data_IF_661836965346
#
_entry.id   IF_661836965346
#
_cell.length_a   1.000
_cell.length_b   1.000
_cell.length_c   1.000
_cell.angle_alpha   90.00
_cell.angle_beta   90.00
_cell.angle_gamma   90.00
#
_symmetry.space_group_name_H-M   'P 1'
#
loop_
_entity.id
_entity.type
_entity.pdbx_description
1 polymer ?
#
# COMPACT_ATOMS: atom_id res chain seq x y z
N UNK A 1 15.30 -0.56 12.27
CA UNK A 1 14.01 0.55 12.44
C UNK A 1 13.32 0.19 10.54
N UNK A 2 12.29 -0.17 10.64
CA UNK A 2 10.90 -0.14 10.04
C UNK A 2 10.08 1.03 10.15
N UNK A 3 9.48 0.94 8.39
CA UNK A 3 8.47 1.67 8.59
C UNK A 3 7.11 1.21 8.27
N UNK A 4 6.08 0.50 9.30
CA UNK A 4 4.43 0.05 9.03
C UNK A 4 3.88 1.35 7.97
N UNK A 5 3.01 0.01 7.15
CA UNK A 5 1.81 0.99 6.54
C UNK A 5 0.82 0.28 6.41
N UNK A 6 -0.64 0.95 6.16
CA UNK A 6 -1.69 0.99 5.78
C UNK A 6 -2.30 1.66 4.52
N UNK A 7 -2.91 1.33 4.09
CA UNK A 7 -3.89 1.87 2.83
C UNK A 7 -5.49 1.19 1.92
N UNK A 8 -6.18 2.25 2.19
CA UNK A 8 -7.32 1.99 1.61
C UNK A 8 -7.31 2.79 -0.17
N UNK A 9 -7.79 1.72 -0.44
CA UNK A 9 -8.15 2.12 -1.79
C UNK A 9 -9.39 1.94 -2.35
N UNK A 10 -10.55 2.99 -2.95
CA UNK A 10 -11.97 3.13 -3.10
C UNK A 10 -11.81 2.13 -4.70
N UNK A 11 -11.37 0.78 -4.67
CA UNK A 11 -11.87 0.44 -6.05
C UNK A 11 -11.45 -1.27 -5.57
N UNK A 12 -12.14 -2.28 -6.11
CA UNK A 12 -11.82 -3.12 -6.16
C UNK A 12 -11.27 -4.09 -7.37
N UNK A 13 -11.08 -3.28 -8.34
CA UNK A 13 -9.99 -3.83 -9.50
C UNK A 13 -8.33 -4.43 -9.26
N UNK A 14 -8.46 -5.80 -9.50
CA UNK A 14 -7.04 -6.16 -9.17
C UNK A 14 -5.99 -6.22 -10.30
N UNK A 15 -6.37 -5.89 -11.50
CA UNK A 15 -5.35 -5.45 -12.45
C UNK A 15 -4.94 -4.19 -12.38
N UNK A 16 -5.44 -3.13 -12.16
CA UNK A 16 -6.16 -1.71 -11.84
C UNK A 16 -4.77 -1.86 -10.49
N UNK A 17 -5.32 -2.05 -9.28
CA UNK A 17 -3.95 -2.44 -8.03
C UNK A 17 -2.98 -3.06 -8.72
N UNK A 18 -2.60 -4.35 -9.15
CA UNK A 18 -1.67 -4.80 -9.41
C UNK A 18 -0.49 -3.95 -10.30
N UNK A 19 -1.24 -3.31 -11.38
CA UNK A 19 -0.70 -2.35 -12.11
C UNK A 19 -0.01 -1.32 -11.40
N UNK A 20 -0.35 -0.40 -10.76
CA UNK A 20 0.24 0.63 -9.48
C UNK A 20 0.84 0.21 -8.92
N UNK A 21 0.65 -1.30 -7.90
CA UNK A 21 1.66 -1.62 -7.07
C UNK A 21 3.06 -2.27 -7.92
N UNK A 22 3.33 -2.62 -9.25
CA UNK A 22 4.07 -3.21 -10.26
C UNK A 22 4.88 -2.29 -10.29
N UNK A 23 4.29 -1.22 -10.86
CA UNK A 23 5.11 0.00 -11.45
C UNK A 23 5.74 1.29 -10.07
N UNK A 24 4.88 0.69 -9.02
CA UNK A 24 5.62 1.45 -7.40
C UNK A 24 6.71 1.28 -7.01
N UNK A 25 7.03 -0.34 -7.64
CA UNK A 25 8.06 -1.17 -6.69
C UNK A 25 9.38 -1.70 -8.10
N UNK A 26 8.73 -1.23 -8.86
CA UNK A 26 9.34 -1.73 -10.33
C UNK A 26 9.48 -2.95 -10.71
N UNK A 27 8.47 -3.64 -10.23
CA UNK A 27 8.48 -4.95 -9.96
C UNK A 27 7.21 -5.55 -10.68
N UNK A 28 6.90 -7.05 -11.81
CA UNK A 28 5.89 -7.63 -11.56
C UNK A 28 5.08 -8.40 -11.08
N UNK A 29 4.07 -7.63 -10.29
CA UNK A 29 3.68 -8.25 -9.05
C UNK A 29 1.96 -8.75 -9.72
N UNK A 30 1.64 -10.05 -9.00
CA UNK A 30 0.75 -11.01 -9.79
C UNK A 30 0.02 -11.01 -8.66
N UNK A 31 -1.63 -10.81 -9.67
CA UNK A 31 -2.99 -11.41 -8.49
C UNK A 31 -2.65 -12.56 -8.31
N UNK A 32 -3.28 -13.14 -7.02
CA UNK A 32 -3.60 -14.38 -6.61
C UNK A 32 -5.13 -14.35 -6.87
N UNK A 33 -5.51 -14.87 -7.61
CA UNK A 33 -7.40 -15.25 -6.83
C UNK A 33 -7.36 -16.82 -5.95
N UNK A 34 -8.55 -16.07 -5.45
CA UNK A 34 -8.42 -17.14 -3.82
C UNK A 34 -9.81 -17.91 -3.80
N UNK A 35 -10.94 -18.59 -2.97
CA UNK A 35 -11.96 -18.81 -3.21
C UNK A 35 -13.05 -17.68 -2.85
N UNK A 36 -12.63 -16.48 -2.33
CA UNK A 36 -13.17 -15.31 -2.39
C UNK A 36 -12.35 -14.55 -2.32
N UNK A 37 -12.66 -13.41 -2.92
CA UNK A 37 -11.75 -12.00 -3.66
C UNK A 37 -10.46 -12.96 -4.21
N UNK A 38 -9.45 -11.78 -4.06
CA UNK A 38 -8.20 -11.71 -4.79
C UNK A 38 -6.85 -11.47 -4.08
N UNK A 39 -5.68 -11.62 -4.11
CA UNK A 39 -4.58 -11.29 -3.23
C UNK A 39 -3.32 -10.75 -3.97
N UNK A 40 -2.43 -9.43 -3.21
CA UNK A 40 -0.60 -9.48 -4.09
C UNK A 40 -0.38 -9.56 -2.63
N UNK A 41 0.80 -10.18 -3.04
CA UNK A 41 2.14 -10.64 -1.79
C UNK A 41 3.15 -10.46 -2.32
N UNK A 42 3.89 -9.55 -1.61
CA UNK A 42 5.50 -9.58 -2.19
C UNK A 42 6.04 -9.60 -0.68
N UNK A 43 6.90 -9.91 -0.81
CA UNK A 43 8.64 -9.60 0.20
C UNK A 43 10.01 -9.48 -0.61
N UNK A 44 10.59 -8.81 0.32
CA UNK A 44 12.20 -8.84 -0.27
C UNK A 44 12.53 -7.73 0.82
N UNK A 45 13.95 -7.96 0.12
CA UNK A 45 15.16 -7.23 1.35
C UNK A 45 14.60 -5.67 2.09
N UNK A 46 13.91 -5.14 1.03
CA UNK A 46 13.38 -3.77 0.79
C UNK A 46 11.57 -3.24 1.63
N UNK A 47 10.84 -4.66 1.24
CA UNK A 47 9.31 -4.47 1.56
C UNK A 47 8.61 -5.55 1.49
N UNK A 48 7.95 -5.57 2.62
CA UNK A 48 7.08 -6.51 2.90
C UNK A 48 5.68 -5.62 2.13
N UNK A 49 5.01 -6.45 1.33
CA UNK A 49 3.28 -5.73 1.04
C UNK A 49 2.54 -6.90 0.89
N UNK A 50 1.50 -6.37 1.16
CA UNK A 50 0.12 -7.67 1.50
C UNK A 50 -1.38 -6.16 0.62
N UNK A 51 -1.91 -6.86 -0.22
CA UNK A 51 -2.94 -6.26 -0.61
C UNK A 51 -4.00 -7.21 -1.06
N UNK A 52 -5.19 -6.88 -0.71
CA UNK A 52 -6.41 -7.91 -0.97
C UNK A 52 -7.68 -6.97 -1.08
N UNK A 53 -8.61 -7.54 -1.47
CA UNK A 53 -9.97 -7.32 -1.09
C UNK A 53 -10.62 -6.84 -0.17
N UNK A 54 -11.27 -6.01 0.28
CA UNK A 54 -12.10 -6.05 1.38
C UNK A 54 -13.42 -6.69 1.31
N UNK A 55 -13.20 -7.66 1.13
CA UNK A 55 -15.09 -8.68 1.46
C UNK A 55 -15.76 -8.61 2.48
N UNK A 56 -16.86 -8.15 1.51
CA UNK A 56 -18.31 -7.68 3.08
C UNK A 56 -17.80 -6.11 2.89
N UNK A 57 -17.21 -5.35 2.58
CA UNK A 57 -17.65 -3.91 2.07
C UNK A 57 -18.80 -3.42 1.62
N UNK A 58 -19.95 -2.39 1.66
CA UNK A 58 -20.64 -2.18 1.12
C UNK A 58 -20.33 -1.41 -0.51
N UNK A 59 -19.20 -0.93 -0.36
CA UNK A 59 -18.27 -0.51 -1.43
C UNK A 59 -16.97 -1.47 -2.20
N UNK A 60 -16.76 -1.20 -3.04
CA UNK A 60 -15.73 -1.38 -3.92
C UNK A 60 -14.56 -1.50 -2.95
N UNK A 61 -13.66 -2.02 -2.16
CA UNK A 61 -12.89 -1.53 -1.77
C UNK A 61 -11.34 -2.54 -1.67
N UNK A 62 -10.18 -2.13 -1.78
CA UNK A 62 -8.91 -2.59 -1.05
C UNK A 62 -8.16 -2.09 -0.28
N UNK A 63 -7.42 -3.22 0.26
CA UNK A 63 -7.19 -2.98 1.59
C UNK A 63 -5.17 -3.38 1.11
N UNK A 64 -4.52 -2.10 1.71
CA UNK A 64 -3.06 -2.70 1.32
C UNK A 64 -2.79 -2.55 2.76
N UNK A 65 -1.41 -3.20 3.46
CA UNK A 65 -0.54 -3.42 4.42
C UNK A 65 0.88 -4.02 4.22
N UNK A 66 1.50 -3.17 5.12
CA UNK A 66 3.11 -4.49 5.14
C UNK A 66 4.35 -3.48 5.88
N UNK A 67 5.77 -3.65 5.82
CA UNK A 67 6.61 -2.71 6.41
C UNK A 67 7.77 -2.79 4.91
N UNK A 68 7.95 -1.31 5.38
CA UNK A 68 9.10 -1.05 4.72
C UNK A 68 10.26 -1.21 5.54
N UNK A 69 11.70 -1.46 5.15
CA UNK A 69 12.72 -1.91 5.91
C UNK A 69 13.61 -0.95 5.67
N UNK A 70 13.39 0.53 5.98
CA UNK A 70 14.03 1.81 5.42
C UNK A 70 13.73 2.37 6.30
N UNK A 71 14.77 3.24 6.79
CA UNK A 71 14.28 4.55 7.46
C UNK A 71 13.30 5.66 7.00
N UNK A 72 12.92 6.30 8.22
CA UNK A 72 11.71 7.01 7.60
C UNK A 72 11.88 7.97 6.63
N UNK A 73 12.87 8.82 6.39
CA UNK A 73 13.31 9.83 5.41
C UNK A 73 13.53 9.06 4.30
N UNK A 74 13.90 7.87 3.98
CA UNK A 74 14.22 7.12 2.56
C UNK A 74 12.58 6.26 2.16
N UNK A 75 11.37 6.29 3.18
CA UNK A 75 10.30 6.05 2.87
C UNK A 75 9.25 6.67 2.64
N UNK A 76 9.68 7.64 3.45
CA UNK A 76 8.14 8.77 2.36
C UNK A 76 8.26 9.39 1.43
N UNK A 77 9.60 9.21 0.45
CA UNK A 77 9.29 9.75 -1.15
C UNK A 77 8.82 8.33 -1.91
N UNK A 78 9.09 6.93 -1.28
CA UNK A 78 8.55 5.67 -1.41
C UNK A 78 7.18 5.67 -1.76
N UNK A 79 6.54 6.53 -0.21
CA UNK A 79 5.26 6.55 -0.02
C UNK A 79 4.40 7.77 -0.76
N UNK A 80 5.44 8.78 -1.12
CA UNK A 80 4.65 10.21 -1.86
C UNK A 80 4.59 9.76 -3.48
N UNK A 81 5.00 8.55 -3.85
CA UNK A 81 5.38 8.02 -5.02
C UNK A 81 3.76 6.78 -5.50
N UNK A 82 3.65 5.81 -4.33
CA UNK A 82 2.62 5.41 -4.10
C UNK A 82 1.45 6.40 -4.52
N UNK A 83 1.62 7.48 -3.62
CA UNK A 83 0.21 8.25 -3.31
C UNK A 83 -0.30 8.89 -4.92
N UNK A 84 0.97 9.25 -5.13
CA UNK A 84 1.04 10.11 -6.31
C UNK A 84 0.71 9.13 -7.91
N UNK A 85 0.89 8.00 -7.76
CA UNK A 85 0.28 7.20 -8.85
C UNK A 85 -1.18 6.62 -8.70
N UNK A 86 -1.69 6.65 -7.48
CA UNK A 86 -2.99 6.58 -7.05
C UNK A 86 -3.82 7.69 -7.81
N UNK A 87 -3.15 9.06 -7.54
CA UNK A 87 -4.05 10.07 -7.88
C UNK A 87 -4.19 10.46 -9.36
N UNK A 88 -2.71 9.99 -10.04
CA UNK A 88 -2.79 9.53 -11.28
C UNK A 88 -3.73 8.75 -12.00
N UNK A 89 -4.24 7.74 -11.11
CA UNK A 89 -5.01 6.57 -11.66
C UNK A 89 -6.53 7.39 -11.30
N UNK A 90 -6.63 8.26 -10.97
CA UNK A 90 -8.03 8.94 -10.04
C UNK A 90 -8.61 7.85 -9.33
N UNK A 91 -7.62 7.12 -8.51
CA UNK A 91 -8.14 6.54 -7.10
C UNK A 91 -8.05 7.05 -6.02
N UNK A 92 -9.21 7.15 -5.41
CA UNK A 92 -9.53 7.50 -3.84
C UNK A 92 -8.94 6.85 -2.52
N UNK A 93 -7.96 7.31 -1.68
CA UNK A 93 -6.81 6.63 -1.07
C UNK A 93 -7.06 7.52 0.37
N UNK A 94 -6.54 6.47 1.25
CA UNK A 94 -6.03 6.84 2.44
C UNK A 94 -4.79 6.12 2.73
N UNK A 95 -3.48 6.59 2.58
CA UNK A 95 -2.26 5.86 2.88
C UNK A 95 -1.95 6.26 4.67
N UNK A 96 -1.44 5.55 5.64
CA UNK A 96 -1.08 5.93 6.62
C UNK A 96 0.08 5.12 6.71
N UNK A 97 1.49 5.54 7.43
CA UNK A 97 2.53 4.94 7.58
C UNK A 97 3.61 5.57 9.34
N UNK A 98 4.05 4.78 9.50
CA UNK A 98 5.28 5.21 11.18
C UNK A 98 6.03 4.29 11.04
N UNK A 99 6.85 5.09 12.02
CA UNK A 99 8.16 4.44 12.19
C UNK A 99 7.89 3.32 13.34
N UNK A 100 8.19 2.16 13.16
CA UNK A 100 8.26 0.69 13.84
C UNK A 100 9.53 1.44 14.81
N UNK A 101 9.64 1.51 15.90
CA UNK A 101 10.47 1.47 17.62
C UNK A 101 11.22 2.64 17.04
N UNK A 102 11.49 3.53 18.33
CA UNK A 102 12.10 4.01 19.02
C UNK A 102 11.45 5.04 20.67
N UNK A 103 11.24 4.67 21.20
CA UNK A 103 10.78 5.29 22.80
C UNK A 103 10.47 6.80 23.07
N UNK A 104 10.31 7.38 21.82
CA UNK A 104 10.15 8.65 21.93
C UNK A 104 9.06 9.15 20.30
N UNK A 105 7.92 9.60 20.58
CA UNK A 105 7.02 10.34 19.43
C UNK A 105 7.22 10.09 18.32
N UNK A 106 6.26 9.49 17.50
CA UNK A 106 4.90 10.02 16.50
C UNK A 106 5.67 10.78 15.36
N UNK A 107 6.37 9.88 14.42
CA UNK A 107 6.44 9.99 13.09
C UNK A 107 5.17 9.41 12.56
N UNK A 108 3.93 9.68 12.80
CA UNK A 108 3.18 9.54 11.61
C UNK A 108 2.97 10.34 10.64
N UNK A 109 2.30 9.96 9.35
CA UNK A 109 2.34 10.28 8.20
C UNK A 109 0.72 9.75 7.20
N UNK A 110 0.12 10.81 7.04
CA UNK A 110 -1.36 10.55 6.23
C UNK A 110 -1.39 11.69 4.92
N UNK A 111 -1.25 10.31 3.72
CA UNK A 111 -1.83 10.49 2.63
C UNK A 111 -3.01 10.54 1.89
N UNK A 112 -3.81 11.42 1.69
CA UNK A 112 -5.46 11.23 1.54
C UNK A 112 -5.59 11.93 0.27
N UNK A 113 -6.96 11.40 -0.60
CA UNK A 113 -6.84 11.61 -2.02
C UNK A 113 -8.52 11.21 -1.92
N UNK A 114 -9.17 12.31 -2.52
CA UNK A 114 -10.69 11.91 -2.72
C UNK A 114 -11.72 12.56 -4.03
#
# INVERSE_FOLDING_TARGET
MTVAFTASLDTADAETVAEILSTWLDLDLRVRTRLFGWEIHHDDAAIELYAHEALGSSTPLTLLSGTARLDFDRAHPLFESLHTRCTAGGIPHDLEYEEEDAASDDRVRILTHR
#
